data_IF_523937770754
#
_entry.id   IF_523937770754
#
_cell.length_a   1.000
_cell.length_b   1.000
_cell.length_c   1.000
_cell.angle_alpha   90.00
_cell.angle_beta   90.00
_cell.angle_gamma   90.00
#
_symmetry.space_group_name_H-M   'P 1'
#
loop_
_entity.id
_entity.type
_entity.pdbx_description
1 polymer ?
#
# COMPACT_ATOMS: atom_id res chain seq x y z
N UNK A 1 -33.42 -5.03 -42.55
CA UNK A 1 -33.68 -4.86 -40.93
C UNK A 1 -31.76 -5.10 -40.26
N UNK A 2 -31.83 -3.75 -40.20
CA UNK A 2 -30.21 -3.25 -39.96
C UNK A 2 -29.82 -4.31 -38.82
N UNK A 3 -28.18 -4.53 -38.97
CA UNK A 3 -27.62 -5.07 -37.48
C UNK A 3 -26.63 -4.58 -37.59
N UNK A 4 -26.63 -3.16 -36.50
CA UNK A 4 -25.49 -2.43 -36.13
C UNK A 4 -24.66 -3.33 -35.05
N UNK A 5 -23.64 -3.80 -35.36
CA UNK A 5 -22.86 -4.35 -34.19
C UNK A 5 -22.28 -3.58 -33.54
N UNK A 6 -22.52 -3.12 -32.41
CA UNK A 6 -21.91 -2.13 -31.79
C UNK A 6 -20.91 -2.67 -30.46
N UNK A 7 -19.60 -3.13 -31.33
CA UNK A 7 -18.46 -3.60 -30.42
C UNK A 7 -18.03 -2.50 -29.36
N UNK A 8 -18.36 -2.31 -28.28
CA UNK A 8 -18.39 -1.57 -27.18
C UNK A 8 -16.47 -1.99 -26.81
N UNK A 9 -15.99 -1.49 -27.08
CA UNK A 9 -14.50 -2.32 -26.93
C UNK A 9 -13.73 -1.33 -25.65
N UNK A 10 -14.60 -2.37 -24.23
CA UNK A 10 -13.66 -2.11 -23.22
C UNK A 10 -12.12 -2.44 -22.98
N UNK A 11 -11.58 -1.15 -23.07
CA UNK A 11 -10.14 -0.25 -23.09
C UNK A 11 -9.99 -1.18 -21.77
N UNK A 12 -8.92 -1.94 -21.84
CA UNK A 12 -8.49 -2.10 -20.46
C UNK A 12 -7.77 -1.03 -20.27
N UNK A 13 -8.03 -0.12 -19.37
CA UNK A 13 -7.22 0.76 -18.64
C UNK A 13 -6.34 0.57 -18.56
N UNK A 14 -5.37 0.33 -18.45
CA UNK A 14 -3.68 0.09 -18.32
C UNK A 14 -3.44 0.91 -16.96
N UNK A 15 -2.89 -0.60 -16.25
CA UNK A 15 -1.49 -0.13 -15.28
C UNK A 15 -1.72 1.60 -14.29
N UNK A 16 -1.58 1.18 -12.83
CA UNK A 16 -1.39 1.58 -11.91
C UNK A 16 -0.22 2.94 -12.35
N UNK A 17 -0.55 4.41 -13.02
CA UNK A 17 0.92 5.21 -13.64
C UNK A 17 0.40 6.47 -12.69
N UNK A 18 -0.45 6.10 -11.35
CA UNK A 18 -0.12 7.41 -10.65
C UNK A 18 0.59 6.61 -9.28
N UNK A 19 1.83 7.68 -9.15
CA UNK A 19 2.76 7.44 -7.95
C UNK A 19 2.65 8.51 -7.58
N UNK A 20 2.88 8.47 -5.91
CA UNK A 20 3.11 9.90 -5.29
C UNK A 20 4.27 10.05 -4.96
N UNK A 21 4.40 11.53 -5.69
CA UNK A 21 5.59 12.05 -5.74
C UNK A 21 6.22 12.59 -4.18
N UNK A 22 7.44 12.18 -3.92
CA UNK A 22 8.59 12.58 -3.05
C UNK A 22 9.28 13.88 -2.68
N UNK A 23 9.23 14.80 -2.26
CA UNK A 23 10.50 15.72 -2.73
C UNK A 23 11.75 15.36 -1.11
N UNK A 24 12.54 16.05 -1.28
CA UNK A 24 13.44 16.22 -0.11
C UNK A 24 12.98 17.48 0.84
N UNK A 25 12.69 18.18 0.07
CA UNK A 25 11.78 19.70 0.83
C UNK A 25 10.48 19.37 1.51
N UNK A 26 10.08 18.21 1.54
CA UNK A 26 8.65 17.93 1.88
C UNK A 26 8.89 18.10 3.97
N UNK A 27 7.92 18.64 3.99
CA UNK A 27 8.07 19.27 5.57
C UNK A 27 6.55 18.36 6.91
N UNK A 28 5.67 18.44 5.34
CA UNK A 28 4.37 17.92 5.65
C UNK A 28 4.26 16.12 5.73
N UNK A 29 3.61 15.90 6.42
CA UNK A 29 3.19 14.39 5.98
C UNK A 29 2.03 14.12 5.13
N UNK A 30 1.97 13.46 4.22
CA UNK A 30 1.18 13.28 2.82
C UNK A 30 0.21 12.03 3.05
N UNK A 31 -1.28 12.27 2.80
CA UNK A 31 -1.66 11.44 2.68
C UNK A 31 -1.67 9.99 1.84
N UNK A 32 -1.67 8.96 1.65
CA UNK A 32 -1.24 7.74 0.79
C UNK A 32 -2.45 7.73 -0.18
N UNK A 33 -3.94 7.30 0.82
CA UNK A 33 -5.17 6.84 0.24
C UNK A 33 -5.51 7.11 -1.40
N UNK A 34 -5.31 8.88 -1.98
CA UNK A 34 -5.33 9.57 -3.16
C UNK A 34 -4.56 8.10 -4.21
N UNK A 35 -3.47 7.87 -3.71
CA UNK A 35 -2.80 6.76 -4.62
C UNK A 35 -3.09 5.27 -4.43
N UNK A 36 -3.64 4.57 -3.76
CA UNK A 36 -3.70 3.23 -3.01
C UNK A 36 -5.09 2.59 -3.84
N UNK A 37 -4.33 1.51 -4.06
CA UNK A 37 -5.29 0.61 -4.45
C UNK A 37 -4.94 -0.74 -3.43
N UNK A 38 -6.68 -1.42 -3.53
CA UNK A 38 -6.77 -2.47 -2.51
C UNK A 38 -7.31 -3.60 -2.54
N UNK A 39 -7.02 -5.01 -2.29
CA UNK A 39 -8.04 -5.81 -2.49
C UNK A 39 -8.05 -6.90 -1.90
N UNK A 40 -9.21 -7.42 -1.17
CA UNK A 40 -9.69 -8.03 -0.15
C UNK A 40 -9.40 -9.67 -0.22
N UNK A 41 -8.65 -9.85 0.44
CA UNK A 41 -8.50 -11.59 0.62
C UNK A 41 -8.79 -12.12 1.51
N UNK A 42 -10.26 -13.19 1.69
CA UNK A 42 -10.59 -13.44 2.74
C UNK A 42 -10.51 -14.80 2.73
N UNK A 43 -9.76 -15.48 1.68
CA UNK A 43 -8.65 -16.95 1.80
C UNK A 43 -7.45 -16.38 2.88
N UNK A 44 -7.29 -15.28 3.15
CA UNK A 44 -5.46 -15.25 3.69
C UNK A 44 -4.26 -15.85 2.96
N UNK A 45 -4.83 -16.57 2.23
CA UNK A 45 -3.59 -17.02 1.56
C UNK A 45 -3.06 -16.63 -0.07
N UNK A 46 -3.21 -15.56 -0.06
CA UNK A 46 -2.45 -14.80 -1.31
C UNK A 46 -1.18 -14.42 -0.83
N UNK A 47 -0.15 -15.17 -2.09
CA UNK A 47 1.46 -14.14 -1.92
C UNK A 47 1.06 -12.68 -2.46
N UNK A 48 2.50 -12.50 -2.16
CA UNK A 48 2.35 -10.63 -3.20
C UNK A 48 2.44 -10.67 -4.45
N UNK A 49 3.03 -11.83 -5.10
CA UNK A 49 3.38 -12.37 -6.54
C UNK A 49 1.66 -12.70 -7.11
N UNK A 50 1.00 -13.43 -6.06
CA UNK A 50 -0.57 -13.39 -6.78
C UNK A 50 -1.36 -12.18 -6.50
N UNK A 51 -0.93 -11.32 -5.77
CA UNK A 51 -1.68 -10.48 -5.70
C UNK A 51 -0.99 -9.41 -6.74
N UNK A 52 0.11 -9.18 -7.12
CA UNK A 52 0.23 -8.20 -8.65
C UNK A 52 -0.10 -8.83 -9.94
N UNK A 53 -0.56 -10.45 -9.92
CA UNK A 53 -1.16 -10.98 -10.70
C UNK A 53 -2.33 -10.32 -11.01
N UNK A 54 -2.90 -10.36 -9.71
CA UNK A 54 -4.61 -9.61 -9.51
C UNK A 54 -4.72 -8.14 -9.60
N UNK A 55 -3.75 -7.33 -10.18
CA UNK A 55 -3.64 -6.13 -10.06
C UNK A 55 -4.72 -5.27 -10.41
N UNK A 56 -5.27 -5.65 -11.68
CA UNK A 56 -6.33 -5.28 -12.79
C UNK A 56 -7.65 -5.51 -11.69
N UNK A 57 -7.64 -6.59 -10.74
CA UNK A 57 -8.78 -6.59 -9.47
C UNK A 57 -8.94 -5.83 -8.94
N UNK A 58 -7.99 -4.98 -8.73
CA UNK A 58 -7.84 -4.26 -6.85
C UNK A 58 -8.81 -2.94 -7.67
N UNK A 59 -9.51 -2.41 -6.20
CA UNK A 59 -10.38 -1.27 -6.23
C UNK A 59 -9.48 -0.35 -6.10
N UNK A 60 -9.46 1.12 -6.79
CA UNK A 60 -8.73 2.37 -6.17
C UNK A 60 -9.56 3.17 -4.71
N UNK A 61 -8.69 3.52 -4.21
CA UNK A 61 -9.45 4.21 -2.30
C UNK A 61 -9.14 6.03 -3.00
N UNK A 62 -8.89 6.35 -4.39
CA UNK A 62 -8.75 7.72 -4.76
C UNK A 62 -10.01 8.50 -4.28
N UNK A 63 -11.13 7.67 -4.54
CA UNK A 63 -12.42 8.59 -4.08
C UNK A 63 -13.01 8.33 -2.74
N UNK A 64 -12.20 7.54 -1.68
CA UNK A 64 -12.46 7.21 -0.35
C UNK A 64 -12.00 8.09 0.42
N UNK A 65 -12.46 8.78 1.25
CA UNK A 65 -12.12 9.61 2.46
C UNK A 65 -11.03 8.81 3.09
N UNK A 66 -11.34 7.53 3.43
CA UNK A 66 -10.71 6.84 4.55
C UNK A 66 -10.37 5.11 4.63
N UNK A 67 -9.83 4.59 4.14
CA UNK A 67 -9.83 3.06 3.48
C UNK A 67 -9.90 2.31 4.70
N UNK A 68 -11.25 2.06 5.48
CA UNK A 68 -11.93 0.92 5.94
C UNK A 68 -12.42 0.09 6.42
N UNK A 69 -12.68 -1.06 6.87
CA UNK A 69 -13.31 -1.98 6.56
C UNK A 69 -14.11 -2.67 7.45
N UNK A 70 -14.00 -2.07 8.75
CA UNK A 70 -14.99 -2.47 9.92
C UNK A 70 -14.50 -3.70 10.25
N UNK A 71 -15.05 -4.89 11.03
CA UNK A 71 -14.47 -5.72 11.71
C UNK A 71 -14.99 -6.99 10.75
N UNK A 72 -13.46 -7.51 9.64
CA UNK A 72 -13.86 -8.81 9.14
C UNK A 72 -12.28 -9.42 9.68
N UNK A 73 -12.06 -10.61 9.23
CA UNK A 73 -11.58 -11.87 9.31
C UNK A 73 -10.54 -11.97 7.85
N UNK A 74 -11.03 -10.76 6.99
CA UNK A 74 -10.24 -10.69 6.13
C UNK A 74 -8.65 -10.17 5.73
N UNK A 75 -7.98 -10.74 4.88
CA UNK A 75 -6.38 -10.08 4.78
C UNK A 75 -6.73 -8.84 3.90
N UNK A 76 -6.45 -7.43 4.15
CA UNK A 76 -6.47 -6.68 3.17
C UNK A 76 -5.30 -6.20 2.45
N UNK A 77 -5.04 -6.12 1.22
CA UNK A 77 -3.85 -5.69 0.32
C UNK A 77 -4.15 -4.47 -0.23
N UNK A 78 -3.17 -3.73 0.39
CA UNK A 78 -3.07 -2.43 -0.30
C UNK A 78 -1.44 -2.24 -1.54
N UNK A 79 -1.75 -1.49 -2.60
CA UNK A 79 -0.91 -1.48 -3.52
C UNK A 79 -0.66 0.11 -4.04
N UNK A 80 0.22 0.69 -3.82
CA UNK A 80 0.90 2.51 -3.98
C UNK A 80 1.87 2.20 -4.61
N UNK A 81 2.65 3.17 -5.45
CA UNK A 81 3.68 3.89 -5.88
C UNK A 81 4.12 4.86 -5.31
N UNK A 82 5.49 4.81 -4.75
CA UNK A 82 6.48 6.43 -4.58
C UNK A 82 7.24 6.76 -5.46
N UNK A 83 7.57 7.91 -5.61
CA UNK A 83 8.54 8.49 -6.55
C UNK A 83 9.00 8.88 -5.54
N UNK A 84 10.32 8.81 -5.79
CA UNK A 84 11.54 9.72 -4.86
C UNK A 84 11.78 11.15 -5.68
N UNK A 85 12.68 11.51 -5.01
CA UNK A 85 13.35 12.99 -5.23
C UNK A 85 13.89 13.12 -6.53
N UNK A 86 13.98 14.03 -7.36
CA UNK A 86 14.80 13.49 -8.92
C UNK A 86 16.33 13.85 -8.53
N UNK A 87 17.06 14.33 -7.57
CA UNK A 87 18.27 14.54 -7.18
C UNK A 87 18.53 14.33 -5.97
N UNK A 88 18.19 14.01 -5.12
CA UNK A 88 18.27 13.21 -3.65
C UNK A 88 18.30 12.13 -2.94
N UNK A 89 18.99 11.09 -2.01
CA UNK A 89 17.97 10.08 -1.63
C UNK A 89 17.51 10.55 -0.46
N UNK A 90 16.19 9.75 0.06
CA UNK A 90 15.35 10.42 0.89
C UNK A 90 15.04 9.08 2.08
N UNK A 91 14.96 9.76 2.83
CA UNK A 91 14.28 8.71 4.01
C UNK A 91 12.92 9.02 4.35
N UNK A 92 11.89 8.44 4.47
CA UNK A 92 11.11 7.99 4.72
C UNK A 92 10.28 7.41 5.87
N UNK A 93 9.25 7.62 5.89
CA UNK A 93 8.20 6.58 7.10
C UNK A 93 6.83 6.78 6.63
N UNK A 94 6.46 5.22 6.37
CA UNK A 94 4.82 5.17 6.14
C UNK A 94 4.54 4.51 7.93
N UNK A 95 3.29 5.22 8.31
CA UNK A 95 2.81 5.11 9.33
C UNK A 95 1.47 4.88 9.19
N UNK A 96 0.81 3.96 9.62
CA UNK A 96 -0.61 3.66 10.00
C UNK A 96 -1.02 4.68 10.76
N UNK A 97 -3.09 5.11 10.54
CA UNK A 97 -3.32 5.79 11.32
C UNK A 97 -3.88 4.87 13.04
N UNK A 98 -3.92 4.02 12.34
CA UNK A 98 -5.03 3.00 13.35
C UNK A 98 -3.79 2.38 14.47
N UNK A 99 -4.07 2.61 15.54
CA UNK A 99 -3.04 1.87 16.16
C UNK A 99 -2.76 0.01 16.59
N UNK A 100 -3.56 0.22 16.89
CA UNK A 100 -4.37 -1.13 17.47
C UNK A 100 -4.54 -2.22 16.01
N UNK A 101 -3.86 -1.73 15.28
CA UNK A 101 -3.96 -3.29 14.03
C UNK A 101 -2.84 -4.08 14.27
N UNK A 102 -3.41 -5.37 14.46
CA UNK A 102 -2.44 -6.26 14.99
C UNK A 102 -1.12 -6.96 13.89
N UNK A 103 -1.57 -6.84 13.23
CA UNK A 103 -0.42 -7.65 12.13
C UNK A 103 -0.47 -6.63 10.84
N UNK A 104 0.55 -5.52 10.16
CA UNK A 104 0.65 -5.02 9.16
C UNK A 104 2.07 -5.73 8.34
N UNK A 105 1.99 -6.01 7.31
CA UNK A 105 3.54 -6.41 6.47
C UNK A 105 3.65 -5.34 5.33
N UNK A 106 4.69 -4.44 5.28
CA UNK A 106 5.35 -4.30 4.18
C UNK A 106 5.64 -4.82 3.10
N UNK A 107 5.99 -5.22 1.93
CA UNK A 107 6.69 -6.05 1.03
C UNK A 107 7.12 -4.94 0.05
N UNK A 108 8.76 -5.02 -0.10
CA UNK A 108 9.16 -4.14 -1.43
C UNK A 108 10.73 -5.50 -2.18
N UNK A 109 10.29 -4.56 -3.44
CA UNK A 109 11.09 -5.67 -4.00
C UNK A 109 12.53 -4.85 -3.65
N UNK A 110 13.63 -6.22 -2.73
CA UNK A 110 14.73 -6.73 -3.37
C UNK A 110 15.40 -7.32 -4.08
N UNK A 111 16.94 -6.96 -3.65
CA UNK A 111 18.03 -8.10 -4.62
C UNK A 111 17.67 -9.36 -4.75
N UNK A 112 17.22 -10.19 -4.31
CA UNK A 112 16.90 -11.71 -4.11
C UNK A 112 15.19 -11.97 -4.09
N UNK A 113 14.50 -11.00 -4.40
CA UNK A 113 13.02 -11.06 -4.37
C UNK A 113 12.19 -10.36 -3.17
N UNK A 114 12.10 -10.57 -2.28
CA UNK A 114 11.13 -9.82 -1.24
C UNK A 114 10.97 -9.31 -0.14
N UNK A 115 11.83 -8.04 0.13
CA UNK A 115 12.18 -7.64 1.31
C UNK A 115 10.81 -7.01 2.13
N UNK A 116 10.91 -7.68 3.57
CA UNK A 116 9.79 -7.92 4.16
C UNK A 116 9.90 -7.15 5.17
N UNK A 117 9.13 -6.16 5.89
CA UNK A 117 8.77 -5.79 7.20
C UNK A 117 7.86 -5.81 8.19
N UNK A 118 7.72 -5.72 9.30
CA UNK A 118 6.61 -6.12 9.99
C UNK A 118 6.48 -5.03 10.82
N UNK A 119 4.81 -4.67 11.47
CA UNK A 119 4.94 -3.97 12.72
C UNK A 119 3.47 -4.53 12.94
N UNK A 120 2.40 -3.80 13.89
CA UNK A 120 1.55 -4.21 14.53
C UNK A 120 1.30 -4.54 16.21
N UNK A 121 0.31 -4.48 17.02
CA UNK A 121 0.41 -4.03 17.81
C UNK A 121 0.25 -5.60 18.80
N UNK A 122 0.29 -6.71 18.19
CA UNK A 122 0.50 -7.59 19.17
C UNK A 122 2.07 -8.61 18.50
N UNK A 123 3.00 -7.63 17.47
CA UNK A 123 4.29 -8.26 17.65
C UNK A 123 4.49 -7.43 18.79
N UNK A 124 5.57 -8.40 19.18
CA UNK A 124 6.78 -7.85 20.30
C UNK A 124 7.93 -6.75 19.51
N UNK A 125 8.17 -6.18 20.48
CA UNK A 125 8.90 -4.52 19.87
C UNK A 125 10.26 -4.89 18.98
N UNK A 126 10.69 -6.25 19.66
CA UNK A 126 11.77 -6.62 18.49
C UNK A 126 11.81 -7.58 17.13
N UNK A 127 10.38 -7.34 16.79
CA UNK A 127 9.97 -7.62 15.45
C UNK A 127 9.47 -6.78 14.84
N UNK A 128 9.12 -5.90 15.25
CA UNK A 128 8.85 -3.77 14.71
C UNK A 128 9.63 -4.16 13.70
N UNK A 129 9.73 -3.41 12.59
CA UNK A 129 10.55 -2.59 12.27
C UNK A 129 10.91 -1.42 12.19
N UNK A 130 9.73 -0.30 13.28
CA UNK A 130 9.99 0.96 13.57
C UNK A 130 9.23 0.79 15.23
N UNK A 131 9.65 0.72 16.13
CA UNK A 131 9.17 0.49 17.58
C UNK A 131 8.57 1.94 17.85
N UNK A 132 7.46 1.76 17.34
CA UNK A 132 6.61 3.04 17.37
C UNK A 132 4.82 2.68 17.78
N UNK A 133 4.15 3.69 18.23
CA UNK A 133 2.90 3.23 18.97
C UNK A 133 1.81 2.94 17.85
N UNK A 134 1.80 3.37 16.38
CA UNK A 134 1.24 2.62 15.55
C UNK A 134 2.30 2.03 14.45
N UNK A 135 1.58 0.94 13.81
CA UNK A 135 2.59 0.25 12.54
C UNK A 135 3.31 1.32 12.20
N UNK A 136 4.58 1.57 11.57
CA UNK A 136 5.44 2.16 11.29
C UNK A 136 6.17 1.56 10.15
N UNK A 137 7.09 1.93 9.23
CA UNK A 137 7.59 1.25 8.29
C UNK A 137 8.89 2.12 7.69
N UNK A 138 10.26 2.64 8.44
CA UNK A 138 11.24 3.23 7.23
C UNK A 138 11.48 2.59 5.92
N UNK A 139 11.61 3.25 5.45
CA UNK A 139 11.66 3.37 3.56
C UNK A 139 12.96 4.16 3.23
N UNK A 140 14.30 4.04 2.50
CA UNK A 140 14.98 4.71 1.59
C UNK A 140 14.87 4.60 0.46
N UNK A 141 14.84 5.83 -0.09
CA UNK A 141 14.43 6.08 -1.57
C UNK A 141 15.37 6.46 -2.27
N UNK A 142 16.23 6.22 -3.35
CA UNK A 142 17.11 6.60 -4.04
C UNK A 142 16.78 8.21 -4.96
N UNK A 143 17.49 8.41 -5.33
CA UNK A 143 17.38 9.80 -6.37
C UNK A 143 16.61 9.15 -7.32
N UNK A 144 15.60 9.93 -7.70
CA UNK A 144 14.80 9.32 -8.97
C UNK A 144 13.70 7.74 -8.75
N UNK A 145 13.85 7.22 -7.78
CA UNK A 145 13.52 5.98 -7.72
C UNK A 145 12.06 5.57 -7.48
N UNK A 146 11.46 4.86 -8.46
CA UNK A 146 10.26 4.82 -8.64
C UNK A 146 9.88 3.29 -7.87
N UNK A 147 9.67 3.20 -6.95
CA UNK A 147 9.07 2.31 -6.12
C UNK A 147 7.78 1.79 -5.59
N UNK A 148 7.73 0.65 -6.11
CA UNK A 148 5.97 -0.58 -6.05
C UNK A 148 6.30 -0.98 -4.43
N UNK A 149 5.41 -0.73 -3.71
CA UNK A 149 4.68 -1.20 -2.31
C UNK A 149 3.69 -1.65 -2.14
N UNK A 150 3.64 -2.93 -1.76
CA UNK A 150 2.16 -3.87 -1.30
C UNK A 150 2.52 -3.86 0.31
N UNK A 151 1.44 -3.94 0.52
CA UNK A 151 1.08 -3.88 2.50
C UNK A 151 0.07 -4.59 2.61
N UNK A 152 0.14 -5.68 3.42
CA UNK A 152 -0.98 -6.78 4.28
C UNK A 152 -1.64 -6.23 5.61
N UNK A 153 -2.81 -5.89 5.82
CA UNK A 153 -3.05 -5.98 7.32
C UNK A 153 -4.38 -6.88 7.49
N UNK A 154 -3.98 -7.72 8.38
CA UNK A 154 -4.87 -7.94 9.93
C UNK A 154 -5.01 -7.33 10.83
N UNK A 155 -6.14 -7.18 11.36
CA UNK A 155 -6.81 -7.58 12.82
C UNK A 155 -7.92 -7.83 13.17
N UNK A 156 -8.30 -8.46 14.50
CA UNK A 156 -9.22 -9.11 15.07
C UNK A 156 -10.04 -8.02 15.45
N UNK A 157 -9.71 -6.68 15.74
CA UNK A 157 -10.27 -5.13 15.89
C UNK A 157 -11.10 -4.37 14.44
N UNK A 158 -11.31 -3.77 14.52
CA UNK A 158 -11.44 -2.61 13.70
C UNK A 158 -9.97 -2.49 12.50
N UNK A 159 -10.58 -3.31 11.00
CA UNK A 159 -9.15 -2.85 9.87
C UNK A 159 -9.61 -1.51 9.25
N UNK A 160 -9.07 -0.51 10.11
CA UNK A 160 -8.68 0.92 9.05
C UNK A 160 -7.16 0.96 8.79
N UNK A 161 -7.30 0.95 7.49
CA UNK A 161 -5.72 0.90 6.53
C UNK A 161 -5.53 2.69 6.20
N UNK A 162 -6.09 3.32 6.76
CA UNK A 162 -5.40 4.74 6.41
C UNK A 162 -3.92 5.15 7.10
N UNK A 163 -3.50 5.32 5.47
CA UNK A 163 -1.46 5.57 6.14
C UNK A 163 -1.07 6.84 5.57
N UNK A 164 -0.04 7.70 6.59
CA UNK A 164 0.28 8.66 6.05
C UNK A 164 1.81 8.28 5.58
N UNK A 165 2.43 8.91 4.86
CA UNK A 165 3.98 8.71 4.85
C UNK A 165 4.91 10.05 4.88
N UNK A 166 5.94 10.08 5.74
CA UNK A 166 6.48 11.79 6.35
C UNK A 166 8.01 11.37 6.34
N UNK A 167 8.26 12.49 6.42
CA UNK A 167 10.12 12.32 6.48
C UNK A 167 10.52 12.07 7.60
#
# INVERSE_FOLDING_TARGET
MLLVILYLSASPTHATDRSLQLSVDQTEALRLQPNVYYLRDSSRRLSPDQVLARRAEMQSAAADPDINFGYTSDRVWLLFELQGDPQETTDWIVEMLYPSLDRITLYQQGKNGWEVQRSGDVLPSSERSLVHRSAAFPLQLASGERRLILMSGESAGSLSLDALIWP
#
